data_IF_216872885964
#
_entry.id   IF_216872885964
#
_cell.length_a   1.000
_cell.length_b   1.000
_cell.length_c   1.000
_cell.angle_alpha   90.00
_cell.angle_beta   90.00
_cell.angle_gamma   90.00
#
_symmetry.space_group_name_H-M   'P 1'
#
loop_
_entity.id
_entity.type
_entity.pdbx_description
1 polymer ?
#
# COMPACT_ATOMS: atom_id res chain seq x y z
N UNK A 1 -28.22 -36.97 -28.29
CA UNK A 1 -28.69 -36.03 -27.25
C UNK A 1 -27.03 -36.08 -26.14
N UNK A 2 -27.46 -34.51 -26.16
CA UNK A 2 -26.05 -33.92 -25.37
C UNK A 2 -25.93 -34.38 -23.77
N UNK A 3 -25.11 -34.81 -23.58
CA UNK A 3 -25.24 -34.99 -21.95
C UNK A 3 -24.83 -34.06 -20.94
N UNK A 4 -25.87 -33.66 -20.62
CA UNK A 4 -25.91 -32.37 -19.45
C UNK A 4 -24.20 -32.35 -18.15
N UNK A 5 -23.72 -32.01 -18.14
CA UNK A 5 -22.78 -31.94 -17.52
C UNK A 5 -23.05 -31.17 -16.16
N UNK A 6 -21.94 -32.22 -15.37
CA UNK A 6 -22.37 -32.30 -13.95
C UNK A 6 -21.94 -31.17 -13.24
N UNK A 7 -21.85 -29.85 -13.47
CA UNK A 7 -21.66 -28.46 -13.28
C UNK A 7 -23.35 -27.91 -13.60
N UNK A 8 -23.53 -28.27 -14.31
CA UNK A 8 -25.39 -27.83 -14.15
C UNK A 8 -26.08 -28.23 -12.58
N UNK A 9 -26.22 -29.76 -12.66
CA UNK A 9 -26.50 -30.35 -11.42
C UNK A 9 -26.00 -30.22 -10.19
N UNK A 10 -24.47 -29.31 -9.91
CA UNK A 10 -24.21 -28.85 -8.90
C UNK A 10 -24.71 -27.06 -9.14
N UNK A 11 -24.94 -27.01 -9.55
CA UNK A 11 -25.70 -25.15 -9.25
C UNK A 11 -27.08 -25.48 -9.12
N UNK A 12 -27.95 -26.71 -9.69
CA UNK A 12 -29.32 -26.62 -9.47
C UNK A 12 -29.04 -26.99 -8.09
N UNK A 13 -28.37 -28.15 -7.24
CA UNK A 13 -28.25 -28.03 -5.66
C UNK A 13 -28.02 -26.97 -5.00
N UNK A 14 -27.00 -26.46 -5.22
CA UNK A 14 -27.05 -24.92 -5.07
C UNK A 14 -28.30 -24.15 -4.37
N UNK A 15 -28.94 -24.15 -5.28
CA UNK A 15 -30.74 -22.95 -5.31
C UNK A 15 -30.79 -23.93 -4.85
N UNK A 16 -31.07 -25.00 -4.70
CA UNK A 16 -32.22 -26.14 -3.68
C UNK A 16 -31.91 -25.58 -2.44
N UNK A 17 -30.56 -26.03 -2.09
CA UNK A 17 -30.04 -25.43 -0.51
C UNK A 17 -30.16 -24.28 0.05
N UNK A 18 -30.14 -23.41 -0.94
CA UNK A 18 -30.31 -21.85 -0.52
C UNK A 18 -31.66 -21.74 -0.39
N UNK A 19 -32.49 -22.30 -1.01
CA UNK A 19 -34.24 -22.32 -0.87
C UNK A 19 -34.70 -22.47 0.32
N UNK A 20 -34.24 -23.57 0.83
CA UNK A 20 -34.69 -24.50 2.18
C UNK A 20 -33.90 -24.05 3.29
N UNK A 21 -32.88 -23.04 3.05
CA UNK A 21 -32.33 -22.17 4.35
C UNK A 21 -33.11 -20.86 4.60
N UNK A 22 -33.41 -20.26 3.43
CA UNK A 22 -34.58 -19.13 3.46
C UNK A 22 -35.86 -19.61 4.23
N UNK A 23 -36.55 -21.00 3.60
CA UNK A 23 -37.69 -21.32 4.42
C UNK A 23 -37.69 -21.66 5.67
N UNK A 24 -36.75 -22.29 5.92
CA UNK A 24 -36.52 -22.30 7.24
C UNK A 24 -36.47 -21.27 8.65
N UNK A 25 -35.81 -20.41 8.38
CA UNK A 25 -35.56 -19.37 9.10
C UNK A 25 -37.39 -18.35 8.59
N UNK A 26 -38.09 -18.53 8.45
CA UNK A 26 -38.96 -17.66 8.09
C UNK A 26 -40.23 -18.77 9.05
N UNK A 27 -39.77 -19.76 9.32
CA UNK A 27 -40.79 -20.68 9.80
C UNK A 27 -40.77 -20.40 11.90
N UNK A 28 -39.89 -19.84 12.32
CA UNK A 28 -39.34 -19.67 13.73
C UNK A 28 -39.77 -18.40 14.37
N UNK A 29 -40.62 -17.75 13.56
CA UNK A 29 -41.36 -16.33 14.27
C UNK A 29 -42.50 -15.94 14.38
N UNK A 30 -43.86 -17.21 15.10
CA UNK A 30 -45.03 -16.75 15.38
C UNK A 30 -45.02 -17.52 16.37
N UNK A 31 -44.82 -16.54 17.94
CA UNK A 31 -45.90 -16.26 18.90
C UNK A 31 -44.47 -15.65 20.17
N UNK A 32 -45.05 -14.40 20.61
CA UNK A 32 -44.79 -13.78 21.32
C UNK A 32 -45.42 -12.02 21.54
N UNK A 33 -46.80 -12.27 21.57
CA UNK A 33 -47.47 -10.95 21.52
C UNK A 33 -46.74 -9.99 23.43
N UNK A 34 -45.72 -9.00 22.77
CA UNK A 34 -45.71 -8.45 23.90
C UNK A 34 -45.86 -6.54 23.43
N UNK A 35 -46.88 -6.02 23.03
CA UNK A 35 -47.48 -4.72 23.28
C UNK A 35 -46.19 -4.18 24.00
N UNK A 36 -44.72 -3.56 23.28
CA UNK A 36 -44.17 -2.26 23.10
C UNK A 36 -44.54 -1.16 22.18
N UNK A 37 -44.29 -0.02 22.03
CA UNK A 37 -44.93 0.70 21.28
C UNK A 37 -43.44 1.61 21.01
N UNK A 38 -42.91 0.95 20.44
CA UNK A 38 -41.60 1.66 19.44
C UNK A 38 -42.32 2.94 18.36
N UNK A 39 -41.67 3.82 18.85
CA UNK A 39 -41.43 4.89 17.69
C UNK A 39 -40.97 4.67 16.39
N UNK A 40 -41.15 4.86 15.55
CA UNK A 40 -39.96 4.45 14.25
C UNK A 40 -38.98 4.86 14.16
N UNK A 41 -37.91 4.18 14.26
CA UNK A 41 -36.32 4.62 13.95
C UNK A 41 -36.99 5.11 12.72
N UNK A 42 -36.34 5.94 12.39
CA UNK A 42 -36.07 6.82 11.36
C UNK A 42 -35.19 5.50 10.18
N UNK A 43 -35.42 5.09 9.09
CA UNK A 43 -34.42 4.30 8.71
C UNK A 43 -33.36 5.08 8.01
N UNK A 44 -32.32 4.52 8.85
CA UNK A 44 -31.32 5.28 8.68
C UNK A 44 -30.17 5.02 7.17
N UNK A 45 -30.58 6.06 5.93
CA UNK A 45 -30.03 6.08 4.79
C UNK A 45 -28.98 5.33 4.84
N UNK A 46 -28.16 4.65 3.90
CA UNK A 46 -26.95 3.96 4.28
C UNK A 46 -26.09 4.58 3.42
N UNK A 47 -25.18 4.51 4.63
CA UNK A 47 -23.84 5.72 3.94
C UNK A 47 -23.23 5.98 2.41
N UNK A 48 -23.44 7.13 2.04
CA UNK A 48 -23.20 7.21 0.69
C UNK A 48 -21.37 8.07 0.65
N UNK A 49 -20.61 7.07 -0.44
CA UNK A 49 -19.58 7.81 -0.74
C UNK A 49 -19.57 9.36 -0.95
N UNK A 50 -18.10 9.84 -0.45
CA UNK A 50 -17.88 11.02 -0.73
C UNK A 50 -16.89 11.22 -2.16
N UNK A 51 -17.77 12.35 -2.75
CA UNK A 51 -17.57 12.72 -4.23
C UNK A 51 -16.21 12.78 -4.24
N UNK A 52 -15.29 12.70 -5.68
CA UNK A 52 -14.40 12.76 -5.75
C UNK A 52 -13.73 14.38 -6.15
N UNK A 53 -12.92 15.09 -5.24
CA UNK A 53 -12.60 16.60 -5.29
C UNK A 53 -11.23 15.89 -6.18
N UNK A 54 -11.31 16.44 -7.47
CA UNK A 54 -9.84 16.23 -8.58
C UNK A 54 -9.45 17.37 -7.97
N UNK A 55 -9.48 18.30 -7.51
CA UNK A 55 -8.34 19.46 -7.33
C UNK A 55 -7.12 18.86 -6.07
N UNK A 56 -7.71 18.13 -5.12
CA UNK A 56 -6.95 17.52 -3.89
C UNK A 56 -5.92 16.28 -5.12
N UNK A 57 -6.26 15.73 -5.72
CA UNK A 57 -5.50 14.59 -6.27
C UNK A 57 -4.72 15.42 -7.05
N UNK A 58 -5.05 16.49 -8.04
CA UNK A 58 -4.05 17.46 -8.55
C UNK A 58 -2.92 17.88 -7.86
N UNK A 59 -3.33 18.55 -6.65
CA UNK A 59 -2.54 19.39 -5.48
C UNK A 59 -1.47 18.32 -5.20
N UNK A 60 -1.87 16.86 -4.58
CA UNK A 60 -1.17 16.14 -4.49
C UNK A 60 0.03 15.73 -5.08
N UNK A 61 -0.61 14.96 -6.82
CA UNK A 61 0.77 14.65 -7.56
C UNK A 61 1.58 16.06 -7.80
N UNK A 62 1.33 17.19 -8.08
CA UNK A 62 1.98 18.34 -7.89
C UNK A 62 2.97 18.11 -6.92
N UNK A 63 2.38 18.07 -5.57
CA UNK A 63 3.54 18.37 -4.77
C UNK A 63 4.25 17.62 -4.57
N UNK A 64 4.20 15.76 -5.22
CA UNK A 64 4.93 14.81 -5.14
C UNK A 64 6.12 14.94 -6.55
N UNK A 65 5.80 15.30 -7.39
CA UNK A 65 6.83 15.74 -8.43
C UNK A 65 8.30 15.66 -8.19
N UNK A 66 8.67 16.60 -7.40
CA UNK A 66 9.93 17.02 -6.93
C UNK A 66 10.74 16.07 -6.16
N UNK A 67 9.73 15.39 -4.84
CA UNK A 67 9.95 14.20 -4.57
C UNK A 67 10.34 12.64 -5.13
N UNK A 68 9.57 12.82 -5.91
CA UNK A 68 9.50 11.60 -7.08
C UNK A 68 11.15 11.44 -7.85
N UNK A 69 11.32 12.74 -8.12
CA UNK A 69 12.11 12.96 -9.35
C UNK A 69 13.55 12.69 -8.34
N UNK A 70 13.38 13.14 -6.95
CA UNK A 70 14.87 13.04 -6.45
C UNK A 70 14.73 11.42 -5.49
N UNK A 71 13.67 10.80 -5.06
CA UNK A 71 13.56 9.61 -4.49
C UNK A 71 14.17 8.71 -6.03
N UNK A 72 13.73 8.66 -7.10
CA UNK A 72 13.99 7.48 -8.43
C UNK A 72 15.82 7.64 -8.49
N UNK A 73 16.42 9.49 -8.49
CA UNK A 73 17.64 9.60 -8.33
C UNK A 73 18.94 8.75 -6.94
N UNK A 74 17.72 8.82 -6.02
CA UNK A 74 18.28 8.36 -4.69
C UNK A 74 18.14 7.13 -4.84
N UNK A 75 17.21 6.19 -4.85
CA UNK A 75 17.14 4.87 -5.37
C UNK A 75 17.98 4.09 -6.44
N UNK A 76 17.80 5.03 -7.49
CA UNK A 76 18.93 4.20 -8.69
C UNK A 76 20.64 4.00 -7.95
N UNK A 77 20.82 5.00 -7.11
CA UNK A 77 22.27 5.23 -6.76
C UNK A 77 22.60 3.95 -5.54
N UNK A 78 21.59 3.92 -4.89
CA UNK A 78 21.54 2.93 -3.73
C UNK A 78 21.88 1.76 -4.35
N UNK A 79 21.09 1.17 -5.64
CA UNK A 79 20.89 -0.05 -6.12
C UNK A 79 22.38 -0.07 -7.46
N UNK A 80 23.03 1.15 -7.71
CA UNK A 80 24.25 0.81 -8.07
C UNK A 80 25.49 0.97 -7.58
N UNK A 81 25.11 1.38 -6.44
CA UNK A 81 26.51 1.23 -4.92
C UNK A 81 26.47 0.34 -4.69
N UNK A 82 25.18 -1.00 -4.72
CA UNK A 82 24.81 -2.43 -4.77
C UNK A 82 25.32 -3.45 -5.43
N UNK A 83 24.89 -3.01 -6.34
CA UNK A 83 25.27 -3.65 -7.97
C UNK A 83 27.37 -3.54 -7.55
N UNK A 84 28.00 -2.51 -7.91
CA UNK A 84 28.92 -2.40 -7.59
C UNK A 84 29.91 -3.09 -6.66
N UNK A 85 29.49 -2.59 -5.56
CA UNK A 85 29.66 -3.60 -4.27
C UNK A 85 30.14 -4.94 -4.41
N UNK A 86 29.16 -5.70 -5.09
CA UNK A 86 29.23 -7.19 -5.16
C UNK A 86 29.45 -7.47 -6.45
N UNK A 87 29.67 -6.84 -7.54
CA UNK A 87 30.66 -7.23 -8.56
C UNK A 87 31.90 -6.86 -7.78
N UNK A 88 32.74 -5.99 -7.56
CA UNK A 88 33.77 -5.72 -6.74
C UNK A 88 34.12 -7.14 -6.13
N UNK A 89 33.23 -7.85 -5.15
CA UNK A 89 33.12 -8.99 -4.38
C UNK A 89 33.79 -9.91 -5.21
N UNK A 90 33.27 -10.10 -6.37
CA UNK A 90 32.93 -11.46 -7.26
C UNK A 90 34.04 -11.24 -7.97
N UNK A 91 35.04 -10.34 -8.14
CA UNK A 91 36.29 -10.41 -8.78
C UNK A 91 37.83 -10.73 -7.76
N UNK A 92 37.27 -10.97 -6.74
CA UNK A 92 38.34 -11.62 -5.98
C UNK A 92 38.32 -13.14 -6.07
N UNK A 93 39.68 -13.24 -5.60
CA UNK A 93 40.32 -14.95 -5.67
C UNK A 93 39.78 -15.34 -5.26
N UNK A 94 39.38 -14.98 -3.98
CA UNK A 94 38.33 -15.49 -3.01
C UNK A 94 36.36 -15.75 -2.71
N UNK A 95 36.59 -15.10 -3.96
CA UNK A 95 34.77 -14.93 -3.95
C UNK A 95 34.71 -16.19 -3.83
N UNK A 96 33.13 -16.25 -2.81
CA UNK A 96 32.14 -17.12 -2.90
C UNK A 96 31.22 -16.48 -2.94
N UNK A 97 30.07 -17.55 -3.94
CA UNK A 97 29.06 -17.49 -4.79
C UNK A 97 27.45 -17.76 -4.02
N UNK A 98 27.36 -16.87 -2.61
CA UNK A 98 26.65 -17.26 -1.75
C UNK A 98 26.02 -16.14 -1.25
N UNK A 99 24.37 -15.96 -1.28
CA UNK A 99 24.23 -14.56 -0.69
C UNK A 99 24.26 -13.97 0.40
N UNK A 100 24.72 -14.42 1.32
CA UNK A 100 25.57 -13.70 2.87
C UNK A 100 27.24 -12.62 2.62
N UNK A 101 27.60 -13.65 1.33
CA UNK A 101 28.60 -13.13 1.01
C UNK A 101 28.55 -11.75 -0.24
N UNK A 102 28.08 -11.93 -0.82
CA UNK A 102 27.24 -11.01 -1.95
C UNK A 102 26.79 -9.85 -1.62
N UNK A 103 25.87 -9.95 -0.67
CA UNK A 103 24.96 -8.92 0.29
C UNK A 103 25.10 -8.58 1.41
N UNK A 104 24.98 -7.43 2.11
CA UNK A 104 24.84 -7.11 3.26
C UNK A 104 23.91 -7.73 4.26
N UNK A 105 23.82 -7.84 5.70
CA UNK A 105 22.57 -8.62 6.46
C UNK A 105 21.43 -7.75 5.44
N UNK A 106 20.46 -8.38 5.41
CA UNK A 106 19.00 -7.41 5.76
C UNK A 106 18.60 -5.93 6.28
N UNK A 107 19.27 -6.29 7.53
CA UNK A 107 19.32 -5.25 7.87
C UNK A 107 19.71 -3.81 7.94
N UNK A 108 20.80 -4.14 7.50
CA UNK A 108 22.06 -3.09 7.20
C UNK A 108 21.56 -2.95 5.84
N UNK A 109 21.01 -3.76 4.79
CA UNK A 109 21.03 -3.22 3.34
C UNK A 109 19.40 -2.44 3.47
N UNK A 110 18.65 -2.46 4.38
CA UNK A 110 17.24 -1.82 4.79
C UNK A 110 17.57 -0.35 5.28
N UNK A 111 18.36 -0.44 6.62
CA UNK A 111 18.95 0.74 6.87
C UNK A 111 19.44 1.39 5.35
N UNK A 112 20.25 1.33 4.79
CA UNK A 112 20.63 1.93 3.33
C UNK A 112 20.09 2.80 2.72
N UNK A 113 18.73 1.72 2.09
CA UNK A 113 17.60 2.21 1.51
C UNK A 113 16.96 3.54 2.56
N UNK A 114 16.55 3.28 3.83
CA UNK A 114 16.25 3.81 4.57
C UNK A 114 16.90 5.32 4.68
N UNK A 115 17.60 5.47 5.31
CA UNK A 115 18.49 6.51 5.20
C UNK A 115 18.58 7.28 3.98
N UNK A 116 18.77 6.71 3.09
CA UNK A 116 19.07 7.45 1.49
C UNK A 116 17.44 8.30 1.13
N UNK A 117 16.25 7.85 1.48
CA UNK A 117 15.31 7.82 1.25
C UNK A 117 14.44 8.80 2.18
N UNK A 118 14.60 8.73 3.18
CA UNK A 118 14.09 9.32 4.60
C UNK A 118 13.52 10.60 4.23
N UNK A 119 14.93 11.67 4.30
CA UNK A 119 14.53 13.04 4.02
C UNK A 119 13.24 13.50 2.74
N UNK A 120 13.05 12.86 1.51
CA UNK A 120 12.08 13.11 0.60
C UNK A 120 11.00 12.27 1.12
N UNK A 121 10.89 11.26 2.09
CA UNK A 121 9.65 10.68 2.52
C UNK A 121 9.36 11.64 3.83
N UNK A 122 9.78 12.21 4.80
CA UNK A 122 8.96 13.56 5.22
C UNK A 122 8.74 14.91 4.67
N UNK A 123 9.60 14.82 3.32
CA UNK A 123 9.24 15.91 2.70
C UNK A 123 7.60 16.19 1.96
N UNK A 124 7.27 14.63 2.05
CA UNK A 124 6.36 14.02 1.05
C UNK A 124 5.08 14.01 2.12
N UNK A 125 5.32 13.74 3.03
CA UNK A 125 4.42 13.43 4.38
C UNK A 125 4.06 14.85 4.93
N UNK A 126 5.03 15.74 5.45
CA UNK A 126 5.12 17.28 5.07
C UNK A 126 4.00 18.06 4.25
N UNK A 127 4.36 17.41 2.81
CA UNK A 127 3.05 17.96 1.99
C UNK A 127 1.91 16.96 2.23
N UNK A 128 1.58 16.23 2.68
CA UNK A 128 0.39 15.75 2.79
C UNK A 128 -0.75 16.01 4.10
N UNK A 129 0.94 16.40 5.22
CA UNK A 129 -0.07 17.26 6.37
C UNK A 129 -0.57 18.60 6.36
N UNK A 130 -0.08 19.46 5.35
CA UNK A 130 -0.32 20.70 5.01
C UNK A 130 -1.46 20.54 4.32
N UNK A 131 -1.76 19.37 3.37
CA UNK A 131 -3.12 19.74 2.55
C UNK A 131 -4.09 19.62 3.23
N UNK A 132 -4.20 18.96 4.73
CA UNK A 132 -5.50 18.76 5.14
C UNK A 132 -5.37 20.16 6.94
N UNK A 133 -4.03 20.67 6.96
CA UNK A 133 -4.18 21.61 8.37
C UNK A 133 -3.71 23.22 8.09
N UNK A 134 -3.86 23.95 8.82
CA UNK A 134 -3.38 25.15 8.40
C UNK A 134 -2.75 25.85 9.58
N UNK A 135 -2.25 24.53 10.50
CA UNK A 135 -0.96 25.04 11.63
C UNK A 135 0.52 25.02 10.68
N UNK A 136 1.02 26.07 11.76
CA UNK A 136 2.60 26.61 11.51
C UNK A 136 3.68 25.29 10.96
N UNK A 137 4.10 24.97 9.90
CA UNK A 137 5.32 24.28 9.57
C UNK A 137 5.86 23.71 10.51
N UNK A 138 6.41 24.45 11.34
CA UNK A 138 7.02 24.37 12.79
C UNK A 138 6.54 23.28 13.82
N UNK A 139 5.12 23.19 14.21
CA UNK A 139 4.35 23.00 14.62
C UNK A 139 3.55 21.30 13.90
N UNK A 140 3.62 21.42 12.69
CA UNK A 140 3.07 19.96 12.02
C UNK A 140 4.69 19.13 11.90
N UNK A 141 6.30 20.29 11.69
CA UNK A 141 7.14 19.35 12.01
C UNK A 141 7.09 18.26 13.21
N UNK A 142 6.47 18.47 14.55
CA UNK A 142 6.51 18.18 16.02
C UNK A 142 5.77 16.64 15.59
N UNK A 143 4.69 16.80 14.61
CA UNK A 143 3.74 15.48 14.75
C UNK A 143 4.72 14.33 13.31
N UNK A 144 4.95 15.84 12.29
CA UNK A 144 5.78 14.95 11.24
C UNK A 144 7.23 14.22 11.44
N UNK A 145 7.40 13.42 11.87
CA UNK A 145 9.00 13.02 12.83
C UNK A 145 9.21 11.38 11.92
N UNK A 146 10.54 11.52 11.62
CA UNK A 146 11.05 10.06 11.62
C UNK A 146 10.59 9.08 11.94
N UNK A 147 10.36 8.85 13.26
CA UNK A 147 9.80 7.76 14.12
C UNK A 147 8.69 8.10 14.04
N UNK A 148 7.24 8.79 13.50
CA UNK A 148 5.89 8.68 13.18
C UNK A 148 6.04 8.17 12.02
N UNK A 149 7.03 8.99 11.38
CA UNK A 149 6.32 8.59 9.55
C UNK A 149 7.16 7.26 9.04
N UNK A 150 8.52 7.22 9.15
CA UNK A 150 9.18 6.03 8.57
C UNK A 150 9.31 4.69 9.42
N UNK A 151 8.09 4.54 10.40
CA UNK A 151 7.76 3.30 10.88
C UNK A 151 7.10 2.56 10.19
N UNK A 152 6.16 2.91 9.21
CA UNK A 152 5.40 2.86 8.25
C UNK A 152 5.83 2.32 6.98
N UNK A 153 7.22 3.62 6.28
CA UNK A 153 7.59 3.53 5.10
C UNK A 153 8.68 2.57 5.43
N UNK A 154 9.46 2.27 6.49
CA UNK A 154 10.68 1.16 6.63
C UNK A 154 9.86 -0.18 5.92
N UNK A 155 9.20 -0.43 6.40
CA UNK A 155 8.23 -1.77 6.10
C UNK A 155 8.14 -1.99 4.90
N UNK A 156 7.40 -1.10 4.11
CA UNK A 156 6.77 -0.72 2.68
C UNK A 156 8.50 -0.70 2.42
N UNK A 157 9.04 -0.05 1.70
CA UNK A 157 10.74 -0.34 1.76
C UNK A 157 11.38 -1.61 1.48
N UNK A 158 10.99 -2.43 2.87
CA UNK A 158 11.35 -3.54 2.88
C UNK A 158 10.76 -4.61 1.81
N UNK A 159 9.31 -4.58 1.93
CA UNK A 159 8.49 -5.42 1.30
C UNK A 159 8.65 -4.99 -0.67
N UNK A 160 8.53 -3.99 -0.76
CA UNK A 160 8.58 -3.78 -2.04
C UNK A 160 9.80 -3.51 -2.65
N UNK A 161 11.19 -3.66 -1.87
CA UNK A 161 12.16 -3.50 -2.42
C UNK A 161 13.46 -4.41 -2.17
N UNK A 162 13.56 -4.66 -0.62
CA UNK A 162 14.56 -5.32 -0.20
C UNK A 162 14.07 -6.84 -0.15
N UNK A 163 12.91 -7.38 0.14
CA UNK A 163 12.74 -8.53 0.14
C UNK A 163 12.82 -9.02 -1.22
N UNK A 164 12.03 -8.44 -2.10
CA UNK A 164 12.23 -8.85 -3.62
C UNK A 164 13.38 -8.90 -4.34
N UNK A 165 14.16 -8.05 -4.04
CA UNK A 165 15.86 -7.91 -4.96
C UNK A 165 16.54 -9.08 -4.11
N UNK A 166 16.35 -9.28 -2.76
CA UNK A 166 17.12 -10.73 -2.07
C UNK A 166 16.41 -11.55 -2.76
N UNK A 167 15.14 -11.98 -3.28
CA UNK A 167 15.51 -12.93 -3.55
C UNK A 167 15.29 -13.45 -4.92
N UNK A 168 15.72 -12.10 -6.06
CA UNK A 168 16.03 -11.93 -7.03
C UNK A 168 17.71 -12.61 -7.42
N UNK A 169 18.66 -12.10 -6.31
CA UNK A 169 19.68 -11.98 -5.75
C UNK A 169 20.26 -13.85 -6.00
N UNK A 170 19.43 -14.09 -4.87
CA UNK A 170 19.16 -15.80 -4.42
C UNK A 170 19.01 -16.42 -5.47
N UNK A 171 18.00 -16.38 -6.65
CA UNK A 171 18.06 -17.51 -7.92
C UNK A 171 19.01 -16.94 -8.91
N UNK A 172 19.40 -15.85 -8.53
CA UNK A 172 21.05 -15.18 -9.68
C UNK A 172 22.02 -16.20 -8.84
N UNK A 173 22.18 -16.55 -7.42
CA UNK A 173 23.04 -17.38 -7.00
C UNK A 173 23.20 -18.62 -7.46
N UNK A 174 21.72 -19.44 -7.44
CA UNK A 174 21.26 -20.93 -7.36
C UNK A 174 21.51 -21.25 -9.31
N UNK A 175 21.60 -20.32 -9.84
CA UNK A 175 21.42 -19.75 -11.54
C UNK A 175 23.40 -20.28 -11.98
N UNK A 176 24.02 -19.20 -11.02
CA UNK A 176 24.90 -19.13 -11.89
C UNK A 176 26.40 -20.48 -11.49
N UNK A 177 25.35 -21.49 -10.89
CA UNK A 177 26.21 -22.78 -10.55
C UNK A 177 27.53 -22.61 -9.94
N UNK A 178 27.67 -21.75 -8.78
CA UNK A 178 28.80 -21.48 -8.29
C UNK A 178 30.45 -20.74 -9.30
N UNK A 179 29.43 -19.82 -10.53
CA UNK A 179 30.05 -19.36 -11.37
C UNK A 179 30.39 -17.64 -11.33
N UNK A 180 31.53 -17.28 -10.56
CA UNK A 180 31.20 -15.89 -10.51
C UNK A 180 31.20 -15.08 -11.62
N UNK A 181 31.73 -15.33 -12.57
CA UNK A 181 31.75 -14.48 -14.23
C UNK A 181 30.26 -15.06 -14.48
N UNK A 182 29.30 -16.17 -14.30
CA UNK A 182 27.89 -16.21 -14.51
C UNK A 182 27.02 -14.93 -13.65
N UNK A 183 27.12 -15.02 -12.13
CA UNK A 183 26.61 -14.53 -11.19
C UNK A 183 26.73 -12.77 -11.66
N UNK A 184 28.41 -12.27 -11.96
CA UNK A 184 28.45 -11.39 -12.29
C UNK A 184 27.40 -10.72 -13.46
N UNK A 185 27.28 -11.55 -14.48
CA UNK A 185 26.03 -11.52 -15.50
C UNK A 185 24.88 -10.83 -15.33
N UNK A 186 24.28 -12.14 -14.19
CA UNK A 186 22.74 -12.06 -13.89
C UNK A 186 22.84 -10.85 -13.08
N UNK A 187 23.67 -10.56 -12.13
CA UNK A 187 23.40 -9.19 -11.09
C UNK A 187 23.23 -7.91 -12.12
N UNK A 188 24.16 -8.18 -13.38
CA UNK A 188 23.89 -6.59 -14.33
C UNK A 188 23.03 -6.62 -14.67
N UNK A 189 22.34 -7.68 -15.12
CA UNK A 189 20.29 -8.24 -15.87
C UNK A 189 19.95 -7.43 -14.64
N UNK A 190 19.83 -8.04 -13.54
CA UNK A 190 19.05 -7.64 -12.80
C UNK A 190 18.66 -6.38 -11.86
N UNK A 191 20.05 -6.33 -11.59
CA UNK A 191 20.11 -4.40 -11.40
C UNK A 191 19.63 -3.46 -12.42
N UNK A 192 19.89 -3.75 -13.95
CA UNK A 192 19.50 -3.31 -14.68
C UNK A 192 17.52 -2.89 -15.09
N UNK A 193 17.47 -4.07 -14.81
CA UNK A 193 15.94 -3.99 -14.51
C UNK A 193 15.15 -2.99 -13.88
N UNK A 194 15.41 -3.41 -12.72
CA UNK A 194 15.24 -2.90 -11.73
C UNK A 194 15.71 -0.95 -11.46
N UNK A 195 16.58 -1.03 -11.93
CA UNK A 195 16.71 0.34 -12.34
C UNK A 195 15.68 1.30 -13.47
N UNK A 196 15.73 0.22 -14.22
CA UNK A 196 14.72 0.77 -15.72
C UNK A 196 13.31 0.73 -15.49
N UNK A 197 12.40 -0.37 -13.91
CA UNK A 197 11.31 -0.79 -14.57
C UNK A 197 10.71 -0.76 -13.23
N UNK A 198 11.24 -0.86 -12.04
CA UNK A 198 10.71 -1.19 -10.83
C UNK A 198 10.91 0.09 -10.00
N UNK A 199 11.84 1.09 -10.11
CA UNK A 199 12.32 1.98 -9.29
C UNK A 199 10.92 3.15 -9.18
N UNK A 200 10.73 3.49 -10.87
CA UNK A 200 9.37 4.21 -11.03
C UNK A 200 8.34 4.03 -10.00
N UNK A 201 8.05 2.59 -10.56
CA UNK A 201 6.73 2.18 -9.94
C UNK A 201 6.40 1.74 -8.05
N UNK A 202 7.65 2.21 -7.67
CA UNK A 202 7.80 2.08 -6.19
C UNK A 202 7.89 3.14 -5.67
N UNK A 203 8.32 4.04 -6.14
CA UNK A 203 8.64 5.55 -5.96
C UNK A 203 7.28 6.47 -5.74
N UNK A 204 6.28 6.18 -6.78
CA UNK A 204 5.29 6.56 -6.48
C UNK A 204 4.45 5.98 -5.64
N UNK A 205 4.63 4.97 -5.41
CA UNK A 205 3.66 4.38 -4.42
C UNK A 205 3.79 4.65 -2.95
N UNK A 206 5.66 4.65 -2.80
CA UNK A 206 5.76 4.93 -1.71
C UNK A 206 5.90 6.44 -1.39
N UNK A 207 6.01 7.29 -2.52
CA UNK A 207 5.77 8.60 -1.81
C UNK A 207 3.68 9.42 -1.58
N UNK A 208 3.48 8.71 -2.34
CA UNK A 208 2.04 8.66 -2.18
C UNK A 208 1.66 8.15 -0.53
N UNK A 209 2.14 6.96 -0.09
CA UNK A 209 1.95 6.40 1.02
C UNK A 209 2.87 7.18 2.43
N UNK A 210 3.98 7.99 2.20
CA UNK A 210 4.54 8.93 2.89
C UNK A 210 3.59 10.25 3.09
N UNK A 211 2.46 10.73 1.54
CA UNK A 211 1.49 11.68 1.68
C UNK A 211 0.38 11.46 2.38
N UNK A 212 -0.08 10.34 2.35
CA UNK A 212 -1.06 9.89 2.94
C UNK A 212 -0.99 9.50 4.63
N UNK A 213 -0.13 9.29 4.88
CA UNK A 213 0.40 8.87 6.47
C UNK A 213 0.73 10.30 6.98
N UNK A 214 1.44 11.50 6.23
CA UNK A 214 1.60 12.84 6.93
C UNK A 214 0.22 13.64 6.92
N UNK A 215 -0.64 13.39 6.19
CA UNK A 215 -2.09 14.12 5.92
C UNK A 215 -3.01 13.32 6.94
N UNK A 216 -2.63 11.62 7.59
CA UNK A 216 -3.85 11.12 8.33
C UNK A 216 -2.89 11.86 9.71
N UNK A 217 -1.97 11.80 9.67
CA UNK A 217 -0.89 11.96 11.47
C UNK A 217 -1.38 13.63 11.86
N UNK A 218 -1.99 14.70 10.98
CA UNK A 218 -2.90 15.54 11.79
C UNK A 218 -4.10 15.76 11.78
N UNK A 219 -4.74 14.68 11.56
CA UNK A 219 -6.07 14.90 12.23
C UNK A 219 -6.49 14.14 13.59
N UNK A 220 -7.14 15.15 14.19
CA UNK A 220 -7.22 14.41 15.59
C UNK A 220 -8.60 12.96 15.45
N UNK A 221 -7.70 12.40 16.95
CA UNK A 221 -8.68 11.34 17.09
C UNK A 221 -10.24 11.67 16.89
N UNK A 222 -11.18 10.42 16.59
CA UNK A 222 -12.52 10.66 16.77
C UNK A 222 -13.04 11.77 15.71
N UNK A 223 -12.35 12.43 14.49
CA UNK A 223 -12.64 13.64 13.50
C UNK A 223 -12.99 12.16 12.64
N UNK A 224 -14.36 12.47 12.07
CA UNK A 224 -14.88 11.81 10.78
C UNK A 224 -14.10 11.83 9.40
N UNK A 225 -13.36 10.69 8.82
CA UNK A 225 -13.26 10.85 7.69
C UNK A 225 -13.37 9.81 6.69
N UNK A 226 -13.72 10.31 5.53
CA UNK A 226 -14.36 9.65 4.27
C UNK A 226 -12.59 9.09 3.38
N UNK A 227 -13.10 7.43 2.65
CA UNK A 227 -11.88 7.36 1.42
C UNK A 227 -12.78 8.09 0.17
N UNK A 228 -12.11 8.50 -0.01
CA UNK A 228 -12.17 9.04 -1.30
C UNK A 228 -11.48 8.23 -2.40
N UNK A 229 -11.88 7.86 -3.47
CA UNK A 229 -11.45 7.17 -4.73
C UNK A 229 -11.00 7.80 -5.47
N UNK A 230 -10.20 7.80 -6.51
CA UNK A 230 -9.07 8.43 -7.66
C UNK A 230 -10.35 8.10 -9.08
N UNK A 231 -10.66 8.89 -9.36
CA UNK A 231 -11.23 7.95 -10.71
C UNK A 231 -10.13 7.91 -11.58
N UNK A 232 -9.09 8.59 -12.02
CA UNK A 232 -7.65 8.38 -12.57
C UNK A 232 -6.91 7.10 -11.86
N UNK A 233 -7.17 6.42 -10.75
CA UNK A 233 -6.37 5.43 -10.30
C UNK A 233 -6.98 3.83 -11.21
N UNK A 234 -6.40 2.86 -10.55
CA UNK A 234 -6.57 1.92 -10.86
C UNK A 234 -7.77 1.14 -10.26
N UNK A 235 -8.90 0.85 -11.02
CA UNK A 235 -10.23 -0.24 -10.14
C UNK A 235 -9.53 -0.60 -9.06
N UNK A 236 -10.64 -0.86 -7.69
CA UNK A 236 -9.46 -1.56 -7.02
C UNK A 236 -11.22 -1.67 -5.68
N UNK A 237 -11.40 -3.14 -5.85
CA UNK A 237 -12.42 -3.07 -5.00
C UNK A 237 -12.79 -3.14 -3.49
N UNK A 238 -11.37 -3.34 -2.90
CA UNK A 238 -11.18 -2.71 -1.33
C UNK A 238 -11.28 -0.97 -1.60
N UNK A 239 -10.78 -0.15 -2.15
CA UNK A 239 -11.00 0.96 -2.07
C UNK A 239 -12.14 1.72 -2.64
N UNK A 240 -13.55 0.72 -3.14
CA UNK A 240 -14.84 0.99 -3.22
C UNK A 240 -15.61 0.58 -1.98
N UNK A 241 -14.98 -0.87 -1.28
CA UNK A 241 -15.40 -0.83 -0.21
C UNK A 241 -15.71 -0.04 0.81
N UNK A 242 -14.31 0.58 1.30
CA UNK A 242 -13.64 1.50 2.01
C UNK A 242 -14.67 2.73 1.44
N UNK A 243 -14.55 2.96 0.52
CA UNK A 243 -15.49 4.34 0.04
C UNK A 243 -17.04 4.46 0.03
N UNK A 244 -17.67 2.81 0.05
CA UNK A 244 -18.65 3.00 0.90
C UNK A 244 -19.24 2.83 2.38
N UNK A 245 -18.36 2.37 2.48
CA UNK A 245 -18.70 2.86 4.31
C UNK A 245 -18.60 4.39 4.73
N UNK A 246 -18.97 4.99 3.81
CA UNK A 246 -18.91 6.50 4.33
C UNK A 246 -17.92 7.18 5.54
N UNK A 247 -18.96 7.35 6.45
CA UNK A 247 -17.91 8.46 7.47
C UNK A 247 -17.22 7.11 8.40
N UNK A 248 -15.66 7.57 8.65
CA UNK A 248 -14.97 6.48 9.49
C UNK A 248 -14.32 7.32 10.51
N UNK A 249 -14.31 6.91 11.66
CA UNK A 249 -13.56 8.33 13.03
C UNK A 249 -12.20 7.60 12.60
N UNK A 250 -11.33 9.10 12.72
CA UNK A 250 -9.67 8.84 12.69
C UNK A 250 -9.49 7.82 14.06
N UNK A 251 -8.41 7.08 13.74
CA UNK A 251 -7.75 5.91 14.51
C UNK A 251 -9.22 4.61 14.70
N UNK A 252 -9.75 4.74 13.31
CA UNK A 252 -10.13 2.99 13.24
C UNK A 252 -10.16 2.65 12.10
N UNK A 253 -9.96 1.52 11.84
CA UNK A 253 -9.94 0.97 10.39
C UNK A 253 -11.25 1.52 9.47
N UNK A 254 -11.23 1.18 8.25
CA UNK A 254 -11.72 1.05 6.75
C UNK A 254 -11.90 -0.23 7.11
N UNK A 255 -13.34 -0.99 6.56
CA UNK A 255 -13.82 -2.13 6.05
C UNK A 255 -12.43 -3.06 5.37
N UNK A 256 -12.10 -2.85 5.09
CA UNK A 256 -10.32 -3.72 4.31
C UNK A 256 -9.43 -3.80 5.48
N UNK A 257 -9.46 -2.99 6.66
CA UNK A 257 -8.48 -2.95 7.76
C UNK A 257 -7.23 -2.05 7.84
N UNK A 258 -7.83 -1.17 6.86
CA UNK A 258 -6.69 -0.13 6.37
C UNK A 258 -7.16 0.97 7.52
N UNK A 259 -6.28 1.96 7.77
CA UNK A 259 -6.78 3.28 8.23
C UNK A 259 -6.58 4.85 7.21
N UNK A 260 -5.62 4.45 5.96
CA UNK A 260 -6.09 5.44 5.30
C UNK A 260 -4.88 4.14 3.93
N UNK A 261 -4.81 5.20 2.55
CA UNK A 261 -3.84 4.49 1.55
C UNK A 261 -3.14 4.68 1.64
N UNK A 262 -1.61 4.07 1.03
CA UNK A 262 -1.64 3.44 -0.34
C UNK A 262 -2.19 1.55 0.23
N UNK A 263 -2.97 1.01 -0.45
CA UNK A 263 -3.59 -0.38 -0.25
C UNK A 263 -3.09 -1.19 -0.93
N UNK A 264 -2.68 -1.35 -2.17
CA UNK A 264 -2.10 -1.97 -3.15
C UNK A 264 -1.41 -1.30 -4.11
N UNK A 265 -0.40 -2.05 -5.26
CA UNK A 265 0.36 -1.32 -5.70
C UNK A 265 -0.21 0.10 -7.21
N UNK A 266 0.06 1.06 -7.23
CA UNK A 266 -0.49 2.33 -8.10
C UNK A 266 -1.83 2.72 -7.40
N UNK A 267 -2.22 2.48 -5.87
CA UNK A 267 -3.43 3.31 -5.23
C UNK A 267 -3.47 4.70 -5.29
N UNK A 268 -4.24 5.12 -5.95
CA UNK A 268 -4.72 6.51 -5.98
C UNK A 268 -5.54 7.28 -4.69
N UNK A 269 -6.09 6.81 -4.06
CA UNK A 269 -6.95 7.27 -2.98
C UNK A 269 -6.44 8.28 -1.67
N UNK A 270 -7.33 9.23 -1.54
CA UNK A 270 -6.90 9.63 -0.32
C UNK A 270 -7.79 9.80 0.98
N UNK A 271 -7.80 9.70 1.83
CA UNK A 271 -8.57 10.01 3.32
C UNK A 271 -8.70 11.53 3.71
N UNK A 272 -9.81 11.62 3.57
CA UNK A 272 -10.12 13.35 3.73
C UNK A 272 -10.83 13.09 4.94
N UNK A 273 -11.11 14.79 5.68
CA UNK A 273 -12.45 15.27 6.64
C UNK A 273 -13.49 14.90 5.83
N UNK A 274 -14.82 14.28 6.95
CA UNK A 274 -16.14 14.25 5.94
C UNK A 274 -16.61 15.36 5.67
N UNK A 275 -16.49 16.78 6.94
CA UNK A 275 -16.54 18.07 7.13
C UNK A 275 -15.82 18.79 6.38
N UNK A 276 -15.95 19.39 5.19
CA UNK A 276 -15.16 20.24 4.63
C UNK A 276 -15.32 21.86 5.05
#
# INVERSE_FOLDING_TARGET
EPKKSSVDDLFAKLRQAGAENVASSVKTVKDSSHKTTETPKKAVEPPKPIEPDLKMFERRDSALIAVDEMLVKKLKRVLADEENAMLNYLQSKKAQVALEKVLPSFENQLQTFVEATSKELIEAAMSGAQSLSKSLKSDLRKKISNATVMQVLSKKLADDIVYPLRERIQKCVESSDGSASEMSSLIRSTYREWKMKQVDKIVGDISRLAYSRGAYLVLETGVKVCWMVDPNGPPCADAEDNSLAGEVNCGEKFPTGDEHPVIHAGCKCLVVPSSR
#
